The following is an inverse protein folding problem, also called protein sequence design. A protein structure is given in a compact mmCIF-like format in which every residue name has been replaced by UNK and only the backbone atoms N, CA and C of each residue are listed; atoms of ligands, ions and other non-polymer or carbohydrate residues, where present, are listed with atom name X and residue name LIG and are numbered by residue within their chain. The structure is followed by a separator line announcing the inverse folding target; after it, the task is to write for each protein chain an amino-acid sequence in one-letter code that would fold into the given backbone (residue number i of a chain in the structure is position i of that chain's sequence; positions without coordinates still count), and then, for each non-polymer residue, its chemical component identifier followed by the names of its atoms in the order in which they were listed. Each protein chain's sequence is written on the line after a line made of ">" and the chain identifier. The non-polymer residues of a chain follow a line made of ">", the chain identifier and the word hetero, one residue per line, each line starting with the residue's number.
data_IF_881994987879
#
_entry.id   IF_881994987879
#
_cell.length_a   1.000
_cell.length_b   1.000
_cell.length_c   1.000
_cell.angle_alpha   90.00
_cell.angle_beta   90.00
_cell.angle_gamma   90.00
#
_symmetry.space_group_name_H-M   'P 1'
#
loop_
_entity.id
_entity.type
_entity.pdbx_description
1 polymer ?
#
# COMPACT_ATOMS: atom_id res chain seq x y z
N UNK A 1 31.94 -10.97 -32.14
CA UNK A 1 30.75 -10.85 -31.17
C UNK A 1 30.96 -12.16 -30.43
N UNK A 2 31.06 -12.40 -29.21
CA UNK A 2 31.74 -13.04 -28.36
C UNK A 2 30.23 -13.35 -27.80
N UNK A 3 29.78 -15.40 -28.07
CA UNK A 3 28.85 -15.56 -27.19
C UNK A 3 28.54 -15.27 -25.79
N UNK A 4 27.39 -14.96 -25.53
CA UNK A 4 27.09 -14.61 -24.05
C UNK A 4 26.72 -15.98 -23.69
N UNK A 5 27.75 -16.12 -22.82
CA UNK A 5 27.10 -17.11 -21.72
C UNK A 5 25.59 -17.42 -21.19
N UNK A 6 24.91 -18.80 -20.76
CA UNK A 6 24.00 -18.68 -19.54
C UNK A 6 24.01 -17.55 -18.64
N UNK A 7 25.00 -17.37 -18.01
CA UNK A 7 25.20 -16.62 -17.24
C UNK A 7 25.43 -15.58 -17.03
N UNK A 8 25.53 -14.78 -18.33
CA UNK A 8 25.38 -13.25 -19.05
C UNK A 8 24.05 -12.69 -19.15
N UNK A 9 23.13 -14.22 -19.09
CA UNK A 9 21.72 -13.34 -19.49
C UNK A 9 21.17 -13.52 -18.07
N UNK A 10 21.36 -13.77 -17.61
CA UNK A 10 20.70 -14.14 -15.76
C UNK A 10 21.28 -12.56 -15.44
N UNK A 11 22.39 -11.73 -15.76
CA UNK A 11 22.64 -10.36 -15.24
C UNK A 11 21.99 -9.12 -15.73
N UNK A 12 21.14 -9.62 -17.01
CA UNK A 12 20.14 -8.68 -17.28
C UNK A 12 18.67 -8.18 -16.38
N UNK A 13 18.37 -9.18 -15.86
CA UNK A 13 17.57 -9.26 -15.10
C UNK A 13 18.01 -8.59 -13.33
N UNK A 14 18.72 -8.45 -13.16
CA UNK A 14 19.34 -7.89 -11.57
C UNK A 14 19.13 -7.17 -11.18
N UNK A 15 18.96 -5.78 -12.20
CA UNK A 15 18.90 -4.54 -12.11
C UNK A 15 17.57 -4.72 -11.37
N UNK A 16 16.49 -5.31 -12.35
CA UNK A 16 15.04 -5.02 -12.37
C UNK A 16 14.86 -5.43 -11.13
N UNK A 17 15.29 -6.88 -10.90
CA UNK A 17 15.11 -7.59 -9.23
C UNK A 17 15.38 -6.57 -7.76
N UNK A 18 16.60 -6.02 -7.65
CA UNK A 18 16.84 -5.17 -7.29
C UNK A 18 15.88 -3.47 -7.01
N UNK A 19 16.09 -2.99 -8.13
CA UNK A 19 14.93 -1.77 -8.01
C UNK A 19 13.43 -2.46 -7.82
N UNK A 20 12.85 -3.14 -8.59
CA UNK A 20 11.64 -4.61 -7.92
C UNK A 20 11.78 -4.49 -6.49
N UNK A 21 12.95 -4.96 -5.69
CA UNK A 21 12.59 -5.51 -4.31
C UNK A 21 12.54 -4.15 -3.77
N UNK A 22 13.76 -2.91 -3.95
CA UNK A 22 13.20 -2.02 -3.09
C UNK A 22 12.06 -1.19 -2.57
N UNK A 23 11.52 -0.92 -4.07
CA UNK A 23 10.50 -0.20 -4.22
C UNK A 23 8.93 -1.06 -3.80
N UNK A 24 9.37 -2.53 -3.47
CA UNK A 24 7.97 -3.46 -2.98
C UNK A 24 8.21 -3.45 -1.48
N UNK A 25 9.52 -3.09 -1.27
CA UNK A 25 9.69 -3.02 0.52
C UNK A 25 8.84 -1.86 0.86
N UNK A 26 9.54 -0.58 -0.09
CA UNK A 26 8.83 0.80 0.53
C UNK A 26 7.17 0.57 0.76
N UNK A 27 6.83 0.17 -0.68
CA UNK A 27 4.91 -0.02 -0.66
C UNK A 27 4.63 -1.00 0.21
N UNK A 28 5.35 -2.52 0.85
CA UNK A 28 4.63 -3.13 1.60
C UNK A 28 4.62 -2.47 3.05
N UNK A 29 5.52 -1.80 3.34
CA UNK A 29 5.39 -1.24 4.70
C UNK A 29 4.46 -0.02 4.43
N UNK A 30 3.84 0.84 3.91
CA UNK A 30 3.45 1.99 3.66
C UNK A 30 1.54 1.14 3.82
N UNK A 31 1.38 1.85 5.52
CA UNK A 31 0.03 1.48 6.03
C UNK A 31 -1.03 2.14 5.47
N UNK A 32 -0.77 3.53 4.90
CA UNK A 32 -1.83 4.51 4.27
C UNK A 32 -2.60 3.39 3.01
N UNK A 33 -1.54 2.54 2.02
CA UNK A 33 -1.86 2.44 1.08
C UNK A 33 -2.99 0.85 0.87
N UNK A 34 -4.23 0.89 0.32
CA UNK A 34 -5.38 0.01 0.66
C UNK A 34 -4.46 -1.18 -0.15
N UNK A 35 -4.72 -2.39 -0.38
CA UNK A 35 -4.06 -3.52 -1.27
C UNK A 35 -4.42 -3.42 -2.72
N UNK A 36 -5.63 -2.91 -3.00
CA UNK A 36 -6.00 -2.29 -4.51
C UNK A 36 -4.76 -1.36 -4.85
N UNK A 37 -4.46 -0.64 -3.86
CA UNK A 37 -3.81 0.60 -4.55
C UNK A 37 -1.83 0.01 -4.54
N UNK A 38 -1.66 -0.82 -3.94
CA UNK A 38 -0.74 -1.35 -3.79
C UNK A 38 -0.68 -2.30 -4.69
N UNK A 39 -1.85 -3.16 -5.58
CA UNK A 39 -1.91 -3.60 -6.78
C UNK A 39 -1.62 -3.33 -7.86
N UNK A 40 -2.52 -1.71 -7.87
CA UNK A 40 -2.28 -0.85 -9.40
C UNK A 40 -0.75 -0.55 -9.24
N UNK A 41 0.13 0.04 -8.10
CA UNK A 41 1.09 0.91 -7.83
C UNK A 41 2.18 -0.17 -8.39
N UNK A 42 2.25 -1.42 -8.01
CA UNK A 42 3.16 -2.96 -8.37
C UNK A 42 2.33 -3.36 -9.58
N UNK A 43 1.61 -3.42 -10.22
CA UNK A 43 1.71 -3.73 -11.89
C UNK A 43 2.17 -2.67 -12.94
N UNK A 44 1.66 -1.30 -12.63
CA UNK A 44 2.11 -0.12 -13.13
C UNK A 44 3.58 0.48 -12.70
N UNK A 45 4.44 -0.13 -12.14
CA UNK A 45 5.61 -0.36 -11.76
C UNK A 45 6.41 -1.27 -12.37
N UNK A 46 5.70 -2.98 -12.49
CA UNK A 46 6.47 -3.70 -13.27
C UNK A 46 6.43 -3.42 -14.70
N UNK A 47 6.02 -3.09 -15.59
CA UNK A 47 5.59 -2.87 -17.13
C UNK A 47 6.70 -1.55 -17.20
N UNK A 48 6.08 -0.44 -16.00
CA UNK A 48 7.23 0.97 -16.73
C UNK A 48 8.22 0.98 -15.86
N UNK A 49 8.47 0.57 -14.78
CA UNK A 49 9.74 -0.02 -14.50
C UNK A 49 10.99 -0.74 -14.82
N UNK A 50 10.05 -2.05 -15.51
CA UNK A 50 10.77 -3.02 -16.96
C UNK A 50 11.30 -2.34 -17.84
N UNK A 51 10.27 -1.93 -18.30
CA UNK A 51 10.20 -1.07 -19.98
C UNK A 51 11.31 0.05 -19.87
N UNK A 52 11.86 1.03 -18.41
CA UNK A 52 12.70 2.01 -18.24
C UNK A 52 13.96 1.37 -18.42
N UNK A 53 13.92 0.52 -17.66
CA UNK A 53 15.86 -0.74 -17.59
C UNK A 53 15.91 -0.94 -18.75
N UNK A 54 14.83 -1.75 -19.37
CA UNK A 54 15.26 -2.35 -20.96
C UNK A 54 15.92 -0.87 -21.56
N UNK A 55 15.06 0.39 -21.49
CA UNK A 55 15.70 1.53 -22.47
C UNK A 55 16.96 1.83 -22.03
N UNK A 56 17.00 2.24 -20.92
CA UNK A 56 18.36 2.67 -20.48
C UNK A 56 19.50 1.35 -21.37
N UNK A 57 19.48 0.02 -20.84
CA UNK A 57 20.13 -0.82 -21.48
C UNK A 57 20.27 -1.42 -23.31
N UNK A 58 19.20 -0.94 -23.47
CA UNK A 58 19.12 -0.90 -25.13
C UNK A 58 19.88 0.34 -25.86
N UNK A 59 20.18 1.52 -24.58
CA UNK A 59 20.83 2.25 -25.68
C UNK A 59 22.34 1.99 -25.94
N UNK A 60 22.88 1.15 -24.90
CA UNK A 60 24.27 0.74 -24.56
C UNK A 60 24.23 -0.60 -24.86
N UNK A 61 23.69 -1.34 -25.82
CA UNK A 61 23.74 -2.70 -25.82
C UNK A 61 22.73 -3.09 -26.41
N UNK A 62 22.46 -4.09 -27.71
CA UNK A 62 21.62 -4.30 -28.28
C UNK A 62 20.39 -5.40 -27.26
N UNK A 63 19.39 -4.86 -27.51
CA UNK A 63 18.27 -6.11 -26.11
C UNK A 63 17.29 -6.60 -27.10
N UNK A 64 17.86 -7.93 -26.82
CA UNK A 64 16.65 -8.83 -27.54
C UNK A 64 15.03 -8.73 -26.66
N UNK A 65 14.17 -9.14 -27.22
CA UNK A 65 12.72 -9.45 -26.81
C UNK A 65 12.46 -10.60 -25.51
N UNK A 66 13.66 -11.47 -25.52
CA UNK A 66 13.46 -12.27 -24.31
C UNK A 66 14.24 -11.33 -23.06
N UNK A 67 15.65 -10.93 -23.28
CA UNK A 67 15.73 -10.14 -21.97
C UNK A 67 14.56 -9.10 -21.83
N UNK A 68 14.25 -8.47 -22.73
CA UNK A 68 13.31 -7.39 -22.36
C UNK A 68 12.02 -8.38 -21.30
N UNK A 69 11.46 -9.30 -21.74
CA UNK A 69 10.83 -10.25 -21.24
C UNK A 69 11.01 -10.43 -19.55
N UNK A 70 12.07 -10.92 -19.59
CA UNK A 70 13.29 -11.02 -18.46
C UNK A 70 13.26 -9.50 -17.14
N UNK A 71 13.88 -8.70 -18.42
CA UNK A 71 13.39 -7.55 -17.29
C UNK A 71 12.48 -6.99 -16.52
N UNK A 72 10.98 -7.18 -17.34
CA UNK A 72 9.83 -6.80 -16.93
C UNK A 72 9.62 -7.89 -15.75
N UNK A 73 9.40 -9.29 -15.82
CA UNK A 73 9.63 -10.13 -14.57
C UNK A 73 10.45 -10.16 -13.35
N UNK A 74 11.58 -10.28 -13.56
CA UNK A 74 12.87 -9.79 -12.77
C UNK A 74 12.36 -8.46 -11.85
N UNK A 75 11.58 -7.18 -12.75
CA UNK A 75 11.14 -6.50 -12.28
C UNK A 75 9.87 -6.86 -10.96
N UNK A 76 8.83 -7.26 -11.80
CA UNK A 76 7.78 -7.45 -10.85
C UNK A 76 8.49 -8.50 -9.86
N UNK A 77 9.38 -9.92 -9.75
CA UNK A 77 9.41 -10.97 -8.75
C UNK A 77 10.13 -9.96 -8.06
N UNK A 78 10.85 -8.75 -7.91
CA UNK A 78 12.06 -7.78 -7.24
C UNK A 78 10.30 -7.59 -6.65
N UNK A 79 9.50 -6.78 -7.13
CA UNK A 79 8.93 -6.35 -6.64
C UNK A 79 7.59 -7.02 -5.24
N UNK A 80 7.52 -8.56 -6.18
CA UNK A 80 6.65 -9.07 -5.01
C UNK A 80 7.33 -9.90 -3.76
N UNK A 81 8.90 -10.08 -4.18
CA UNK A 81 9.77 -10.06 -3.30
C UNK A 81 9.89 -8.84 -1.84
N UNK A 82 10.22 -7.79 -2.31
CA UNK A 82 10.36 -6.55 -1.17
C UNK A 82 9.14 -6.96 -0.78
N UNK A 83 7.89 -6.74 -1.53
CA UNK A 83 6.21 -6.31 -0.48
C UNK A 83 6.20 -7.49 0.40
N UNK A 84 6.23 -8.81 -0.14
CA UNK A 84 6.18 -9.95 1.21
C UNK A 84 7.09 -9.80 2.18
N UNK A 85 8.56 -9.37 1.90
CA UNK A 85 9.30 -9.07 3.29
C UNK A 85 8.89 -8.13 3.98
N UNK A 86 8.53 -7.16 3.50
CA UNK A 86 7.75 -5.74 4.93
C UNK A 86 6.70 -6.05 4.67
N UNK A 87 5.42 -6.70 4.48
CA UNK A 87 3.90 -6.63 4.32
C UNK A 87 3.30 -6.14 5.58
N UNK A 88 2.70 -4.80 5.90
CA UNK A 88 2.14 -4.03 6.67
C UNK A 88 0.49 -4.46 6.19
N UNK A 89 -0.19 -4.77 7.01
CA UNK A 89 -1.32 -4.05 7.29
C UNK A 89 -1.93 -2.58 6.95
N UNK A 90 -3.00 -2.67 6.18
CA UNK A 90 -3.57 -0.80 6.37
C UNK A 90 -3.92 -0.40 7.44
N UNK A 91 -3.45 0.41 7.86
CA UNK A 91 -4.33 0.93 8.83
C UNK A 91 -5.95 1.23 8.74
N UNK A 92 -6.57 -0.16 9.98
CA UNK A 92 -7.86 0.29 9.49
C UNK A 92 -8.96 1.47 10.08
N UNK A 93 -9.63 2.22 9.51
CA UNK A 93 -10.51 3.51 9.96
C UNK A 93 -10.89 3.45 10.92
N UNK A 94 -10.10 3.93 11.98
CA UNK A 94 -10.51 3.60 14.05
C UNK A 94 -11.99 4.37 13.37
N UNK A 95 -13.01 3.79 13.88
CA UNK A 95 -14.36 3.79 13.82
C UNK A 95 -14.53 5.00 15.13
N UNK A 96 -14.06 6.22 15.25
CA UNK A 96 -14.70 6.52 16.30
C UNK A 96 -16.09 6.94 16.42
N UNK A 97 -16.61 6.20 17.73
CA UNK A 97 -17.78 6.29 18.11
C UNK A 97 -18.53 7.22 17.74
N UNK A 98 -19.20 7.83 16.68
CA UNK A 98 -20.16 8.98 16.71
C UNK A 98 -20.85 9.06 17.98
N UNK A 99 -20.34 9.71 19.07
CA UNK A 99 -21.32 10.01 20.13
C UNK A 99 -22.35 11.04 19.59
N UNK A 100 -23.64 10.00 19.07
CA UNK A 100 -24.80 10.64 18.31
C UNK A 100 -24.99 11.42 20.19
N UNK A 101 -24.92 12.33 20.45
CA UNK A 101 -26.07 13.40 21.25
C UNK A 101 -27.28 13.30 20.53
N UNK A 102 -28.02 12.82 21.30
CA UNK A 102 -29.76 12.75 20.88
C UNK A 102 -30.09 13.62 21.59
N UNK A 103 -30.23 14.66 21.51
CA UNK A 103 -30.60 16.58 21.69
C UNK A 103 -32.01 16.04 22.81
N UNK A 104 -32.60 15.13 22.40
CA UNK A 104 -34.01 14.47 23.38
C UNK A 104 -33.85 14.13 24.22
N UNK A 105 -32.58 12.84 24.15
CA UNK A 105 -32.49 12.36 25.62
C UNK A 105 -31.75 13.49 26.46
N UNK A 106 -30.92 14.40 26.54
CA UNK A 106 -29.52 15.30 26.90
C UNK A 106 -30.44 15.97 27.80
N UNK A 107 -32.10 16.62 26.91
CA UNK A 107 -32.49 17.76 27.55
C UNK A 107 -33.36 16.75 28.70
N UNK A 108 -34.36 15.51 28.42
CA UNK A 108 -34.72 15.01 29.79
C UNK A 108 -33.98 14.54 30.45
N UNK A 109 -32.58 14.36 30.57
CA UNK A 109 -31.81 13.82 31.51
C UNK A 109 -31.30 15.14 32.63
N UNK A 110 -31.23 16.11 31.68
CA UNK A 110 -30.89 17.80 32.28
C UNK A 110 -31.86 18.07 32.84
N UNK A 111 -33.19 18.05 32.39
CA UNK A 111 -34.53 18.29 32.94
C UNK A 111 -34.64 17.60 34.39
N UNK A 112 -34.32 16.18 34.59
CA UNK A 112 -34.66 15.50 35.90
C UNK A 112 -33.76 15.72 36.93
N UNK A 113 -32.15 16.15 36.30
CA UNK A 113 -31.32 16.04 37.31
C UNK A 113 -32.05 17.96 37.76
N UNK A 114 -32.18 19.12 37.27
CA UNK A 114 -32.72 19.63 37.21
C UNK A 114 -34.10 19.92 38.61
N UNK A 115 -35.13 19.41 38.33
CA UNK A 115 -36.12 19.33 39.38
C UNK A 115 -35.91 18.51 40.29
N UNK A 116 -34.69 17.64 40.53
CA UNK A 116 -34.44 16.74 41.96
C UNK A 116 -33.33 17.74 42.51
N UNK A 117 -32.75 18.36 42.30
CA UNK A 117 -32.24 19.65 42.28
C UNK A 117 -32.36 20.36 43.05
N UNK A 118 -34.06 20.98 42.60
CA UNK A 118 -34.83 21.98 42.91
C UNK A 118 -35.46 21.33 43.89
N UNK A 119 -35.45 20.42 44.39
CA UNK A 119 -36.44 19.75 45.24
C UNK A 119 -38.35 19.46 44.98
N UNK A 120 -38.37 19.73 43.60
CA UNK A 120 -40.00 20.20 42.96
C UNK A 120 -40.39 18.84 42.60
N UNK A 121 -39.99 17.57 42.89
CA UNK A 121 -40.58 16.60 42.86
C UNK A 121 -40.72 15.79 44.29
N UNK A 122 -40.82 16.88 45.44
CA UNK A 122 -41.54 16.87 46.41
C UNK A 122 -42.76 16.96 47.27
N UNK A 123 -43.98 18.08 46.52
CA UNK A 123 -45.07 17.94 46.65
C UNK A 123 -46.16 17.93 45.99
N UNK A 124 -46.30 16.00 46.86
CA UNK A 124 -48.01 16.20 46.68
C UNK A 124 -48.05 14.98 47.58
N UNK A 125 -48.20 15.13 48.87
CA UNK A 125 -48.45 14.42 49.98
C UNK A 125 -49.51 15.12 50.81
#
# INVERSE_FOLDING_TARGET
>A
MQPFTPYDRFLFGAPGLLIGFIVGYAIGGAKRLTLRDRALIGLSFTLLGGTIIILALGSIIDVGTFEAVLSILSTGAGFGLGLASNWELPDQPISRPKVVFDPEEADKEFDKQLNEALGLDKEDS
#
